data_IF_277451532003
#
_entry.id   IF_277451532003
#
_cell.length_a   1.000
_cell.length_b   1.000
_cell.length_c   1.000
_cell.angle_alpha   90.00
_cell.angle_beta   90.00
_cell.angle_gamma   90.00
#
_symmetry.space_group_name_H-M   'P 1'
#
loop_
_entity.id
_entity.type
_entity.pdbx_description
1 polymer ?
#
# COMPACT_ATOMS: atom_id res chain seq x y z
N UNK A 1 -43.37 -10.17 -21.06
CA UNK A 1 -42.75 -8.78 -20.52
C UNK A 1 -41.70 -9.69 -19.31
N UNK A 2 -41.94 -11.07 -18.91
CA UNK A 2 -41.71 -11.41 -17.78
C UNK A 2 -39.81 -11.55 -17.85
N UNK A 3 -39.42 -12.17 -18.68
CA UNK A 3 -38.18 -12.80 -19.07
C UNK A 3 -37.32 -11.48 -19.16
N UNK A 4 -37.65 -10.16 -19.60
CA UNK A 4 -36.90 -9.18 -20.06
C UNK A 4 -36.25 -8.57 -18.42
N UNK A 5 -37.12 -8.75 -17.19
CA UNK A 5 -36.84 -7.67 -15.91
C UNK A 5 -36.54 -8.89 -15.13
N UNK A 6 -36.72 -10.29 -15.47
CA UNK A 6 -35.84 -10.96 -14.40
C UNK A 6 -34.02 -11.07 -14.85
N UNK A 7 -34.03 -11.11 -16.55
CA UNK A 7 -32.45 -10.87 -16.64
C UNK A 7 -31.67 -9.81 -16.81
N UNK A 8 -32.55 -8.70 -16.27
CA UNK A 8 -32.19 -7.13 -16.17
C UNK A 8 -31.57 -7.51 -14.38
N UNK A 9 -32.40 -7.73 -13.67
CA UNK A 9 -32.33 -8.02 -12.37
C UNK A 9 -31.16 -8.78 -12.17
N UNK A 10 -30.43 -9.71 -12.56
CA UNK A 10 -29.99 -10.93 -12.30
C UNK A 10 -28.15 -10.00 -13.23
N UNK A 11 -28.03 -9.42 -13.92
CA UNK A 11 -27.32 -8.80 -14.47
C UNK A 11 -26.86 -7.30 -13.45
N UNK A 12 -27.57 -6.93 -13.31
CA UNK A 12 -27.66 -5.71 -11.99
C UNK A 12 -26.95 -6.07 -10.94
N UNK A 13 -27.59 -7.21 -10.09
CA UNK A 13 -26.79 -7.56 -8.99
C UNK A 13 -25.52 -8.26 -9.00
N UNK A 14 -25.12 -9.32 -10.33
CA UNK A 14 -23.91 -9.50 -10.49
C UNK A 14 -22.90 -8.46 -10.96
N UNK A 15 -23.01 -7.42 -11.26
CA UNK A 15 -22.16 -6.30 -11.26
C UNK A 15 -21.95 -5.27 -10.05
N UNK A 16 -22.86 -5.21 -9.19
CA UNK A 16 -23.10 -4.98 -7.90
C UNK A 16 -22.68 -5.94 -6.67
N UNK A 17 -22.20 -7.30 -7.36
CA UNK A 17 -21.02 -7.87 -6.17
C UNK A 17 -19.50 -7.90 -6.67
N UNK A 18 -19.52 -7.82 -8.34
CA UNK A 18 -18.64 -7.51 -8.58
C UNK A 18 -17.63 -6.21 -8.06
N UNK A 19 -18.07 -5.34 -8.13
CA UNK A 19 -17.99 -3.97 -7.69
C UNK A 19 -17.34 -3.99 -6.44
N UNK A 20 -18.39 -4.65 -5.74
CA UNK A 20 -18.03 -4.51 -3.86
C UNK A 20 -16.49 -5.33 -3.80
N UNK A 21 -16.79 -6.55 -4.53
CA UNK A 21 -15.13 -7.47 -4.71
C UNK A 21 -14.24 -6.69 -5.07
N UNK A 22 -14.12 -6.20 -5.93
CA UNK A 22 -12.97 -4.70 -6.61
C UNK A 22 -12.76 -3.32 -5.98
N UNK A 23 -13.63 -3.18 -4.85
CA UNK A 23 -13.60 -2.01 -3.98
C UNK A 23 -12.77 -2.34 -2.92
N UNK A 24 -13.28 -3.92 -2.00
CA UNK A 24 -12.63 -4.44 -1.26
C UNK A 24 -10.76 -4.83 -1.73
N UNK A 25 -10.64 -5.36 -2.81
CA UNK A 25 -9.53 -5.74 -2.95
C UNK A 25 -8.54 -4.82 -3.44
N UNK A 26 -9.10 -3.45 -4.30
CA UNK A 26 -7.79 -2.39 -4.02
C UNK A 26 -7.94 -1.82 -2.80
N UNK A 27 -8.44 -1.24 -1.85
CA UNK A 27 -8.26 -1.06 -0.39
C UNK A 27 -7.48 -1.88 0.25
N UNK A 28 -7.23 -2.99 -0.17
CA UNK A 28 -6.39 -4.12 0.19
C UNK A 28 -5.21 -3.90 -0.14
N UNK A 29 -5.43 -3.87 -1.49
CA UNK A 29 -3.92 -3.69 -1.95
C UNK A 29 -3.14 -2.36 -1.96
N UNK A 30 -3.97 -1.30 -1.45
CA UNK A 30 -3.80 -0.29 -0.88
C UNK A 30 -2.98 -0.13 0.51
N UNK A 31 -3.63 -0.73 1.37
CA UNK A 31 -3.30 -0.69 2.78
C UNK A 31 -1.80 -1.65 2.61
N UNK A 32 -1.71 -3.14 2.19
CA UNK A 32 -0.80 -3.64 1.52
C UNK A 32 0.88 -2.93 1.26
N UNK A 33 0.53 -2.19 -0.06
CA UNK A 33 1.60 -1.17 -0.32
C UNK A 33 2.44 -0.45 1.23
N UNK A 34 0.79 0.29 1.62
CA UNK A 34 1.57 1.08 2.71
C UNK A 34 2.19 0.75 3.78
N UNK A 35 1.97 -0.72 4.25
CA UNK A 35 2.46 -1.81 5.19
C UNK A 35 3.69 -2.27 4.47
N UNK A 36 4.11 -2.57 3.59
CA UNK A 36 5.54 -3.13 3.31
C UNK A 36 6.19 -1.87 2.50
N UNK A 37 6.10 -0.31 2.19
CA UNK A 37 6.44 0.53 1.32
C UNK A 37 8.20 0.87 2.44
N UNK A 38 8.05 0.68 3.72
CA UNK A 38 8.88 1.26 4.29
C UNK A 38 9.10 2.80 4.09
N UNK A 39 7.62 3.19 4.04
CA UNK A 39 7.89 4.69 3.84
C UNK A 39 7.70 5.35 5.21
N UNK A 40 7.12 4.97 6.02
CA UNK A 40 6.55 5.20 7.52
C UNK A 40 8.19 5.32 7.97
N UNK A 41 9.28 4.23 8.16
CA UNK A 41 10.70 4.16 8.26
C UNK A 41 11.25 5.25 7.84
N UNK A 42 11.39 5.53 5.96
CA UNK A 42 12.20 6.57 5.31
C UNK A 42 11.58 8.13 6.13
N UNK A 43 10.35 8.11 6.60
CA UNK A 43 9.63 9.25 6.59
C UNK A 43 10.12 9.73 7.99
N UNK A 44 10.20 8.71 8.63
CA UNK A 44 10.73 8.32 10.49
C UNK A 44 12.46 8.78 10.49
N UNK A 45 12.71 8.56 9.77
CA UNK A 45 14.25 8.91 10.03
C UNK A 45 14.34 10.32 9.12
N UNK A 46 14.04 10.60 8.35
CA UNK A 46 13.87 12.05 7.28
C UNK A 46 13.50 12.97 8.35
N UNK A 47 12.64 12.68 9.37
CA UNK A 47 12.25 13.89 10.73
C UNK A 47 12.92 13.92 11.18
N UNK A 48 14.22 13.21 11.49
CA UNK A 48 15.17 13.47 12.54
C UNK A 48 16.21 14.31 12.13
N UNK A 49 16.79 15.33 13.18
CA UNK A 49 18.00 16.05 12.64
C UNK A 49 19.47 15.60 11.81
N UNK A 50 20.13 15.83 11.95
CA UNK A 50 21.21 15.35 11.29
C UNK A 50 22.49 14.91 12.42
N UNK A 51 22.30 15.80 13.71
CA UNK A 51 23.06 15.76 14.42
C UNK A 51 22.56 13.55 15.20
N UNK A 52 20.70 13.49 14.80
CA UNK A 52 20.50 12.62 15.44
C UNK A 52 20.49 11.13 14.85
N UNK A 53 20.68 11.10 13.34
CA UNK A 53 21.27 10.71 12.61
C UNK A 53 22.63 9.88 12.75
N UNK A 54 23.45 11.41 12.73
CA UNK A 54 24.80 11.25 13.25
C UNK A 54 25.22 10.14 14.45
N UNK A 55 24.62 10.63 15.29
CA UNK A 55 24.90 9.53 16.46
C UNK A 55 24.43 8.17 16.50
N UNK A 56 23.40 7.68 15.43
CA UNK A 56 22.89 6.64 14.77
C UNK A 56 24.03 5.96 13.76
N UNK A 57 24.51 6.77 13.49
CA UNK A 57 25.88 5.97 12.82
C UNK A 57 25.34 6.07 11.03
N UNK A 58 23.77 7.20 10.90
CA UNK A 58 23.37 7.13 9.49
C UNK A 58 23.66 8.43 9.02
N UNK A 59 23.93 8.71 7.55
CA UNK A 59 23.51 9.80 6.47
C UNK A 59 22.52 9.90 6.25
N UNK A 60 22.12 11.00 5.66
CA UNK A 60 20.58 11.44 5.57
C UNK A 60 20.91 10.99 4.20
N UNK A 61 21.50 10.75 3.45
CA UNK A 61 21.87 10.53 2.00
C UNK A 61 21.57 8.65 1.94
N UNK A 62 22.17 8.02 2.91
CA UNK A 62 22.04 6.68 3.33
C UNK A 62 20.88 5.99 4.00
N UNK A 63 19.85 6.48 4.42
CA UNK A 63 18.30 6.39 4.82
C UNK A 63 17.74 5.19 3.92
N UNK A 64 17.82 5.76 3.03
CA UNK A 64 17.45 4.56 1.80
C UNK A 64 18.35 3.51 1.74
N UNK A 65 19.46 3.19 1.83
CA UNK A 65 20.35 2.45 1.63
C UNK A 65 20.01 1.47 3.12
N UNK A 66 20.25 1.79 4.27
CA UNK A 66 19.91 1.36 4.97
C UNK A 66 18.44 0.86 5.71
N UNK A 67 16.93 1.33 5.28
CA UNK A 67 15.84 1.07 5.13
C UNK A 67 15.87 -0.09 4.44
N UNK A 68 16.67 0.12 3.54
CA UNK A 68 16.33 -1.26 2.23
C UNK A 68 17.51 -2.46 1.95
N UNK A 69 18.46 -2.13 2.99
CA UNK A 69 19.70 -2.94 3.39
C UNK A 69 19.52 -4.88 3.24
N UNK A 70 18.37 -4.75 3.75
CA UNK A 70 17.78 -6.40 3.72
C UNK A 70 17.26 -6.77 2.49
N UNK A 71 17.13 -6.24 1.62
CA UNK A 71 16.80 -6.69 0.09
C UNK A 71 18.55 -6.71 -0.70
N UNK A 72 19.21 -5.87 -0.84
CA UNK A 72 20.46 -5.99 -1.40
C UNK A 72 21.57 -6.93 -0.87
N UNK A 73 21.82 -6.88 0.61
CA UNK A 73 22.64 -7.80 1.58
C UNK A 73 21.93 -9.51 1.77
N UNK A 74 22.27 -10.30 0.69
CA UNK A 74 21.90 -11.66 1.29
C UNK A 74 22.90 -12.46 1.60
#
# INVERSE_FOLDING_TARGET
MADITSQITVIDTARARVGRWLDTLMGRLETYAHIRSRRDQIVALEARSDAELAEMGLKREDIAHHVFRDLYYV
#
